data_IF_086519397567
#
_entry.id   IF_086519397567
#
_cell.length_a   1.000
_cell.length_b   1.000
_cell.length_c   1.000
_cell.angle_alpha   90.00
_cell.angle_beta   90.00
_cell.angle_gamma   90.00
#
_symmetry.space_group_name_H-M   'P 1'
#
loop_
_entity.id
_entity.type
_entity.pdbx_description
1 polymer ?
#
# COMPACT_ATOMS: atom_id res chain seq x y z
N UNK A 1 7.16 -6.11 17.00
CA UNK A 1 6.34 -5.34 15.85
C UNK A 1 5.45 -4.50 16.82
N UNK A 2 4.80 -3.71 16.28
CA UNK A 2 3.79 -2.52 16.97
C UNK A 2 2.19 -3.81 17.23
N UNK A 3 2.47 -4.85 18.18
CA UNK A 3 1.40 -5.75 18.69
C UNK A 3 0.41 -4.41 19.20
N UNK A 4 -1.12 -4.93 19.14
CA UNK A 4 -1.85 -4.07 20.00
C UNK A 4 -3.16 -4.05 19.26
N UNK A 5 -4.13 -3.94 19.47
CA UNK A 5 -5.42 -3.54 18.63
C UNK A 5 -5.31 -2.84 17.92
N UNK A 6 -4.55 -1.45 18.28
CA UNK A 6 -4.79 -0.23 17.22
C UNK A 6 -3.65 -0.58 16.11
N UNK A 7 -2.60 -1.47 15.50
CA UNK A 7 -1.57 -1.55 15.21
C UNK A 7 -2.38 -2.66 13.69
N UNK A 8 -3.68 -3.12 14.67
CA UNK A 8 -3.96 -4.09 13.56
C UNK A 8 -5.22 -3.29 12.32
N UNK A 9 -5.40 -2.18 13.00
CA UNK A 9 -6.58 -1.49 12.27
C UNK A 9 -6.35 -1.11 10.79
N UNK A 10 -6.13 -0.89 10.13
CA UNK A 10 -6.09 -0.99 8.62
C UNK A 10 -5.67 0.67 8.44
N UNK A 11 -6.42 1.42 8.93
CA UNK A 11 -6.36 2.98 9.00
C UNK A 11 -4.84 2.97 9.43
N UNK A 12 -4.33 2.65 10.69
CA UNK A 12 -2.97 3.14 11.62
C UNK A 12 -2.23 2.46 10.31
N UNK A 13 -2.10 2.09 9.50
CA UNK A 13 -0.72 2.00 8.30
C UNK A 13 -0.60 3.22 7.86
N UNK A 14 -1.61 3.63 7.12
CA UNK A 14 -1.09 5.19 6.84
C UNK A 14 -0.85 6.27 7.62
N UNK A 15 -1.72 6.41 9.37
CA UNK A 15 -1.34 6.91 9.99
C UNK A 15 -0.03 7.13 10.88
N UNK A 16 0.68 5.15 11.05
CA UNK A 16 2.21 5.16 11.44
C UNK A 16 3.06 5.64 10.22
N UNK A 17 2.76 5.60 9.22
CA UNK A 17 3.82 5.57 7.83
C UNK A 17 3.97 7.20 7.40
N UNK A 18 2.87 7.99 7.52
CA UNK A 18 2.91 9.21 7.13
C UNK A 18 3.63 9.99 8.75
N UNK A 19 3.29 9.59 9.21
CA UNK A 19 3.90 10.47 10.32
C UNK A 19 5.75 10.78 11.02
N UNK A 20 5.69 11.94 10.92
CA UNK A 20 7.13 12.36 11.05
C UNK A 20 7.96 11.36 12.37
N UNK A 21 7.19 10.86 13.49
CA UNK A 21 7.50 10.74 14.61
C UNK A 21 6.00 10.35 15.22
N UNK A 22 6.24 8.92 16.18
CA UNK A 22 5.42 7.98 16.62
C UNK A 22 5.97 7.92 17.59
N UNK A 23 4.74 7.94 18.93
CA UNK A 23 5.39 7.75 20.31
C UNK A 23 4.44 6.54 20.64
N UNK A 24 5.02 5.30 21.08
CA UNK A 24 4.23 4.61 21.22
C UNK A 24 4.14 4.16 22.57
N UNK A 25 3.18 3.81 23.11
CA UNK A 25 2.72 3.16 24.79
C UNK A 25 2.70 1.80 24.72
N UNK A 26 3.60 0.51 25.26
CA UNK A 26 3.19 -0.62 25.55
C UNK A 26 2.85 -0.83 27.36
N UNK A 27 2.85 -2.13 27.53
CA UNK A 27 2.23 -2.48 29.15
C UNK A 27 3.89 -2.37 29.96
N UNK A 28 5.22 -2.31 29.28
CA UNK A 28 6.18 -2.33 30.24
C UNK A 28 7.41 -0.86 29.68
N UNK A 29 6.45 -0.24 28.52
CA UNK A 29 8.36 0.75 28.28
C UNK A 29 7.29 1.19 27.27
N UNK A 30 7.89 2.79 27.06
CA UNK A 30 7.99 3.21 25.77
C UNK A 30 9.01 3.66 24.68
N UNK A 31 8.50 3.67 23.53
CA UNK A 31 9.21 3.17 22.81
C UNK A 31 8.62 4.62 21.41
N UNK A 32 9.55 5.50 20.85
CA UNK A 32 9.87 6.74 19.88
C UNK A 32 10.70 6.09 18.56
N UNK A 33 9.69 6.74 17.85
CA UNK A 33 10.72 6.38 16.24
C UNK A 33 10.14 7.33 15.74
N UNK A 34 10.97 7.59 14.05
CA UNK A 34 11.34 8.34 13.61
C UNK A 34 11.27 7.94 12.26
N UNK A 35 11.68 9.36 11.22
CA UNK A 35 12.35 9.01 10.03
C UNK A 35 14.11 8.31 9.85
N UNK A 36 14.64 8.44 10.96
CA UNK A 36 15.63 7.89 11.24
C UNK A 36 16.14 7.32 12.16
N UNK A 37 15.39 7.10 12.95
CA UNK A 37 15.95 6.23 14.08
C UNK A 37 14.56 5.61 15.51
N UNK A 38 14.66 4.75 15.47
CA UNK A 38 13.95 4.16 16.88
C UNK A 38 14.54 4.19 18.11
N UNK A 39 14.13 4.67 19.18
CA UNK A 39 14.30 4.60 20.34
C UNK A 39 13.86 3.76 21.44
N UNK A 40 13.91 3.07 22.40
CA UNK A 40 13.26 2.36 23.84
C UNK A 40 13.46 3.88 24.57
N UNK A 41 12.69 3.64 26.12
CA UNK A 41 12.70 4.74 26.70
C UNK A 41 14.06 5.44 27.69
N UNK A 42 14.72 3.97 27.96
CA UNK A 42 16.12 4.02 28.05
C UNK A 42 17.27 5.16 27.15
N UNK A 43 16.77 5.33 26.14
CA UNK A 43 17.49 6.04 24.98
C UNK A 43 18.69 4.92 24.31
N UNK A 44 18.23 3.84 24.55
CA UNK A 44 19.03 2.59 23.47
C UNK A 44 18.37 2.65 22.00
N UNK A 45 19.36 2.74 21.00
CA UNK A 45 18.85 2.14 19.34
C UNK A 45 18.13 1.25 18.95
N UNK A 46 17.19 1.03 18.82
CA UNK A 46 16.27 0.14 18.52
C UNK A 46 16.45 -0.73 16.56
N UNK A 47 17.03 0.80 15.64
CA UNK A 47 17.87 0.50 14.40
C UNK A 47 18.23 2.20 14.34
N UNK A 48 19.44 1.72 13.68
CA UNK A 48 20.39 3.11 13.00
C UNK A 48 19.74 3.63 11.82
N UNK A 49 19.32 2.30 10.83
CA UNK A 49 19.50 2.89 9.51
C UNK A 49 18.15 2.35 8.46
N UNK A 50 17.85 2.10 7.31
CA UNK A 50 16.98 1.97 6.68
C UNK A 50 17.22 0.69 5.94
N UNK A 51 18.15 -0.44 6.44
CA UNK A 51 18.66 -1.53 6.32
C UNK A 51 17.99 -2.70 6.72
N UNK A 52 17.19 -2.75 8.17
CA UNK A 52 16.95 -3.54 8.91
C UNK A 52 15.52 -3.81 8.68
N UNK A 53 14.99 -4.87 8.82
CA UNK A 53 13.27 -5.55 8.60
C UNK A 53 12.66 -5.08 9.64
N UNK A 54 12.39 -3.38 10.06
CA UNK A 54 11.93 -3.05 10.65
C UNK A 54 11.69 -1.41 9.83
N UNK A 55 11.50 -1.33 9.10
CA UNK A 55 11.05 -0.32 7.96
C UNK A 55 9.51 -0.06 7.67
N UNK A 56 8.76 0.22 9.24
CA UNK A 56 7.57 -0.16 9.46
C UNK A 56 6.76 1.02 9.60
N UNK A 57 7.07 1.81 9.30
CA UNK A 57 6.48 2.61 10.11
C UNK A 57 7.24 4.68 9.57
N UNK A 58 7.49 5.32 10.03
CA UNK A 58 7.99 6.90 9.78
C UNK A 58 9.04 7.10 8.92
N UNK A 59 10.31 6.41 8.54
CA UNK A 59 11.33 5.45 7.54
C UNK A 59 10.74 4.99 6.20
N UNK A 60 9.99 4.24 6.31
CA UNK A 60 9.19 3.80 5.51
C UNK A 60 8.40 5.61 4.73
N UNK A 61 8.16 5.88 5.43
CA UNK A 61 7.19 7.20 4.85
C UNK A 61 8.09 8.54 3.88
N UNK A 62 9.36 8.16 4.59
CA UNK A 62 10.81 9.09 4.56
C UNK A 62 11.03 8.46 3.05
N UNK A 63 11.35 7.01 3.12
CA UNK A 63 11.47 6.48 1.84
C UNK A 63 10.65 6.75 1.03
N UNK A 64 9.51 6.64 0.57
CA UNK A 64 8.62 7.05 -0.21
C UNK A 64 7.92 8.17 -0.55
N UNK A 65 8.96 9.67 0.29
CA UNK A 65 8.60 10.64 -0.02
C UNK A 65 10.12 11.47 -1.09
N UNK A 66 10.66 10.45 -0.91
CA UNK A 66 12.13 10.30 -1.41
C UNK A 66 12.25 9.74 -2.78
N UNK A 67 11.58 9.14 -3.33
CA UNK A 67 11.27 8.70 -4.29
C UNK A 67 11.15 9.42 -5.87
N UNK A 68 10.66 10.68 -5.56
CA UNK A 68 10.96 11.59 -6.55
C UNK A 68 12.69 12.14 -6.76
N UNK A 69 13.34 12.04 -6.02
CA UNK A 69 14.58 12.34 -5.72
C UNK A 69 15.66 11.32 -5.97
N UNK A 70 15.60 10.73 -7.01
CA UNK A 70 16.42 10.12 -7.93
C UNK A 70 15.95 9.04 -9.00
N UNK A 71 16.93 8.39 -9.79
CA UNK A 71 16.65 7.07 -10.77
C UNK A 71 16.19 6.04 -10.03
N UNK A 72 15.49 6.12 -9.39
CA UNK A 72 14.55 4.78 -9.12
C UNK A 72 13.72 4.37 -10.55
N UNK A 73 14.11 2.91 -10.74
CA UNK A 73 13.25 2.26 -11.95
C UNK A 73 11.87 2.03 -11.74
N UNK A 74 11.40 1.98 -12.87
CA UNK A 74 9.51 1.58 -12.62
C UNK A 74 9.61 0.58 -11.35
N UNK A 75 10.56 -0.91 -11.43
CA UNK A 75 10.12 -1.94 -10.84
C UNK A 75 10.54 -1.96 -9.27
N UNK A 76 11.16 -1.14 -8.96
CA UNK A 76 11.27 -0.62 -7.52
C UNK A 76 10.56 -0.10 -6.77
N UNK A 77 9.63 1.20 -8.05
CA UNK A 77 8.21 1.43 -7.63
C UNK A 77 7.26 0.69 -7.16
N UNK A 78 6.85 -0.05 -8.30
CA UNK A 78 5.85 -0.70 -8.26
C UNK A 78 6.14 -1.82 -7.22
N UNK A 79 7.09 -2.51 -6.97
CA UNK A 79 7.21 -3.67 -5.63
C UNK A 79 7.12 -3.48 -4.51
N UNK A 80 8.08 -1.61 -4.07
CA UNK A 80 7.35 -1.07 -2.89
C UNK A 80 5.84 -0.54 -2.48
N UNK A 81 5.51 -0.69 -3.70
CA UNK A 81 3.76 0.12 -3.47
C UNK A 81 3.23 -1.89 -3.18
N UNK A 82 3.20 -2.72 -4.30
CA UNK A 82 2.50 -3.89 -3.96
C UNK A 82 2.96 -5.02 -3.21
N UNK A 83 4.40 -5.20 -2.74
CA UNK A 83 4.69 -5.63 -1.92
C UNK A 83 5.07 -5.48 -0.36
N UNK A 84 5.90 -4.39 -0.27
CA UNK A 84 5.92 -3.40 1.29
C UNK A 84 4.65 -3.31 1.80
N UNK A 85 4.45 -1.94 0.87
CA UNK A 85 3.13 -1.36 1.18
C UNK A 85 1.64 -2.21 1.47
N UNK A 86 1.42 -2.84 0.27
CA UNK A 86 -0.23 -3.45 -0.14
C UNK A 86 -0.13 -4.76 0.75
N UNK A 87 1.00 -5.70 0.53
CA UNK A 87 0.76 -6.64 0.62
C UNK A 87 1.46 -7.14 2.34
N UNK A 88 2.81 -6.65 2.48
CA UNK A 88 3.41 -7.08 4.16
C UNK A 88 2.57 -6.02 5.29
N UNK A 89 2.11 -4.65 5.15
CA UNK A 89 1.61 -3.81 5.86
C UNK A 89 -0.09 -3.73 5.77
N UNK A 90 -0.40 -3.33 4.84
CA UNK A 90 -1.69 -2.98 4.84
C UNK A 90 -3.07 -4.71 4.53
N UNK A 91 -2.83 -5.07 3.65
CA UNK A 91 -3.86 -5.78 3.22
C UNK A 91 -4.60 -6.92 4.43
N UNK A 92 -3.24 -7.27 5.49
CA UNK A 92 -3.09 -8.40 6.79
C UNK A 92 -4.09 -7.29 7.82
N UNK A 93 -4.36 -6.14 7.96
CA UNK A 93 -5.01 -5.21 8.64
C UNK A 93 -6.18 -5.61 8.44
N UNK A 94 -7.57 -5.27 9.62
CA UNK A 94 -8.86 -5.17 10.18
C UNK A 94 -9.42 -4.19 9.87
N UNK A 95 -10.63 -3.97 9.14
CA UNK A 95 -11.48 -2.76 8.66
C UNK A 95 -12.75 -3.20 9.17
N UNK A 96 -13.51 -1.89 9.90
CA UNK A 96 -14.58 -2.20 10.26
C UNK A 96 -15.77 -2.10 9.07
N UNK A 97 -15.11 -1.40 8.28
CA UNK A 97 -16.56 -1.05 7.36
C UNK A 97 -15.47 -1.17 5.74
N UNK A 98 -15.79 -2.26 4.99
CA UNK A 98 -14.92 -2.63 3.77
C UNK A 98 -14.40 -1.85 2.61
N UNK A 99 -16.32 -0.43 2.86
CA UNK A 99 -16.09 0.65 1.96
C UNK A 99 -14.63 1.35 2.03
N UNK A 100 -14.27 1.23 3.08
CA UNK A 100 -13.00 2.20 3.73
C UNK A 100 -11.27 1.20 3.47
N UNK A 101 -11.75 0.25 2.19
CA UNK A 101 -10.46 -0.35 2.14
C UNK A 101 -9.50 0.15 1.16
N UNK A 102 -10.08 1.40 0.15
CA UNK A 102 -9.36 2.30 -0.16
C UNK A 102 -9.01 3.38 -0.02
N UNK A 103 -9.90 4.50 0.48
CA UNK A 103 -9.79 5.44 1.65
C UNK A 103 -8.60 5.20 2.70
N UNK A 104 -8.52 4.43 3.55
CA UNK A 104 -7.75 4.01 4.79
C UNK A 104 -6.27 3.70 4.39
N UNK A 105 -5.74 3.95 3.13
CA UNK A 105 -4.79 3.93 2.06
C UNK A 105 -4.37 4.78 1.38
N UNK A 106 -5.70 5.74 1.62
CA UNK A 106 -5.50 7.00 0.44
C UNK A 106 -4.47 8.08 0.62
N UNK A 107 -3.75 8.54 1.98
CA UNK A 107 -2.67 8.85 2.06
C UNK A 107 -1.42 8.49 1.68
N UNK A 108 -1.07 7.44 1.68
CA UNK A 108 0.01 6.72 1.33
C UNK A 108 -0.06 7.08 -0.58
N UNK A 109 -1.03 6.28 -1.09
CA UNK A 109 -1.00 6.69 -2.00
C UNK A 109 -1.17 7.54 -3.01
N UNK A 110 -1.64 9.01 -2.21
CA UNK A 110 -1.08 10.16 -2.85
C UNK A 110 -0.11 10.81 -2.89
N UNK A 111 0.97 9.99 -1.56
CA UNK A 111 2.35 10.29 -1.51
C UNK A 111 3.02 9.56 -2.15
N UNK A 112 2.53 8.53 -2.96
CA UNK A 112 3.45 7.77 -4.05
C UNK A 112 2.78 8.37 -5.22
N UNK A 113 1.71 8.85 -5.52
CA UNK A 113 1.63 9.62 -6.92
C UNK A 113 2.18 10.74 -6.84
N UNK A 114 2.53 11.48 -5.68
CA UNK A 114 3.27 13.06 -5.97
C UNK A 114 4.85 12.91 -5.46
N UNK A 115 5.39 11.79 -5.14
CA UNK A 115 6.93 11.08 -5.66
C UNK A 115 6.88 10.38 -7.28
N UNK A 116 6.21 9.65 -7.42
CA UNK A 116 6.54 8.84 -8.54
C UNK A 116 6.07 9.25 -9.60
N UNK A 117 5.04 10.50 -9.72
CA UNK A 117 4.15 10.66 -10.95
C UNK A 117 3.63 9.71 -11.83
N UNK A 118 2.65 8.59 -11.27
CA UNK A 118 2.12 7.58 -11.63
C UNK A 118 0.46 8.04 -11.29
N UNK A 119 -0.03 7.52 -12.16
CA UNK A 119 -1.84 7.50 -12.41
C UNK A 119 -2.60 6.49 -11.59
N UNK A 120 -3.00 6.89 -10.48
CA UNK A 120 -4.35 5.91 -9.48
C UNK A 120 -5.43 5.68 -10.43
N UNK A 121 -5.36 4.07 -10.18
CA UNK A 121 -6.41 4.07 -10.67
C UNK A 121 -7.33 2.31 -9.92
N UNK A 122 -8.43 2.93 -9.33
CA UNK A 122 -8.81 1.97 -7.88
C UNK A 122 -8.22 1.08 -7.29
N UNK A 123 -6.60 1.69 -6.80
CA UNK A 123 -6.08 0.69 -6.24
C UNK A 123 -4.54 0.57 -6.65
N UNK A 124 -4.48 0.48 -8.40
CA UNK A 124 -3.38 0.26 -9.10
C UNK A 124 -2.64 1.37 -9.55
N UNK A 125 -2.03 1.39 -9.77
CA UNK A 125 -0.91 2.46 -10.80
C UNK A 125 -0.92 1.96 -12.24
N UNK A 126 -1.45 3.04 -13.43
CA UNK A 126 -1.65 2.24 -14.80
C UNK A 126 -0.52 2.22 -15.22
N UNK A 127 0.91 2.90 -15.22
CA UNK A 127 2.19 2.84 -15.32
C UNK A 127 2.50 1.41 -15.03
N UNK A 128 2.08 0.65 -14.07
CA UNK A 128 2.48 -0.93 -14.26
C UNK A 128 1.45 -1.62 -13.88
N UNK A 129 0.36 -1.49 -14.49
CA UNK A 129 -0.98 -2.28 -14.62
C UNK A 129 -1.20 -3.33 -14.46
N UNK A 130 -0.26 -4.16 -15.33
CA UNK A 130 0.33 -5.36 -16.13
C UNK A 130 0.54 -6.02 -14.78
N UNK A 131 1.91 -5.37 -14.07
CA UNK A 131 2.39 -5.80 -12.43
C UNK A 131 1.60 -5.62 -11.45
N UNK A 132 0.28 -4.68 -11.24
CA UNK A 132 -0.57 -4.54 -10.58
C UNK A 132 -1.37 -5.29 -10.27
N UNK A 133 -1.96 -5.91 -11.48
CA UNK A 133 -3.22 -7.31 -11.83
C UNK A 133 -2.59 -8.66 -11.45
N UNK A 134 -0.71 -9.01 -11.24
CA UNK A 134 -1.05 -10.22 -10.53
C UNK A 134 -1.27 -10.15 -9.19
N UNK A 135 -1.64 -9.01 -8.36
CA UNK A 135 -2.46 -9.22 -7.04
C UNK A 135 -3.61 -10.51 -6.82
N UNK A 136 -3.43 -11.29 -6.05
CA UNK A 136 -4.18 -12.95 -5.54
C UNK A 136 -4.00 -12.64 -4.08
N UNK A 137 -5.11 -13.30 -3.91
CA UNK A 137 -5.76 -13.42 -2.48
C UNK A 137 -5.60 -14.75 -1.78
N UNK A 138 -4.55 -14.58 -0.39
CA UNK A 138 -4.57 -15.65 0.29
C UNK A 138 -5.21 -16.89 0.64
N UNK A 139 -6.54 -16.21 1.04
CA UNK A 139 -8.19 -17.12 0.91
C UNK A 139 -9.20 -16.50 0.06
N UNK A 140 -9.79 -17.71 -0.81
CA UNK A 140 -10.79 -17.43 -2.07
C UNK A 140 -12.47 -17.20 -1.13
N UNK A 141 -12.47 -16.04 -0.58
CA UNK A 141 -13.74 -15.79 -0.11
C UNK A 141 -14.57 -15.43 -0.61
N UNK A 142 -15.78 -15.09 -1.21
CA UNK A 142 -16.89 -14.58 -2.05
C UNK A 142 -16.23 -13.03 -1.89
N UNK A 143 -16.63 -12.43 -3.00
CA UNK A 143 -16.20 -11.19 -3.19
C UNK A 143 -17.52 -10.35 -2.33
N UNK A 144 -17.17 -8.98 -1.81
CA UNK A 144 -18.30 -8.53 -0.16
C UNK A 144 -19.46 -8.29 -0.72
N UNK A 145 -19.91 -7.81 -2.29
CA UNK A 145 -21.23 -6.44 -2.62
C UNK A 145 -21.10 -6.50 -4.22
N UNK A 146 -22.48 -6.06 -4.30
CA UNK A 146 -22.95 -5.53 -5.74
C UNK A 146 -22.70 -4.38 -5.50
N UNK A 147 -22.48 -3.35 -6.05
CA UNK A 147 -21.86 -2.21 -6.35
C UNK A 147 -20.41 -1.74 -5.37
N UNK A 148 -19.38 -2.34 -5.33
CA UNK A 148 -18.34 -1.85 -4.63
C UNK A 148 -17.04 -1.76 -5.56
N UNK A 149 -15.52 -1.59 -5.09
CA UNK A 149 -14.64 -1.59 -6.17
C UNK A 149 -15.00 -2.61 -7.68
N UNK A 150 -14.30 -2.45 -8.72
CA UNK A 150 -14.62 -3.68 -9.91
C UNK A 150 -13.71 -4.69 -9.29
N UNK A 151 -14.01 -5.83 -10.08
CA UNK A 151 -13.28 -7.27 -10.16
C UNK A 151 -12.14 -6.77 -9.80
N UNK A 152 -11.33 -6.27 -11.13
CA UNK A 152 -9.72 -6.21 -11.45
C UNK A 152 -8.88 -5.38 -10.32
N UNK A 153 -9.94 -4.71 -9.31
CA UNK A 153 -9.13 -4.02 -8.52
C UNK A 153 -9.09 -4.61 -7.06
N UNK A 154 -7.60 -4.82 -6.24
CA UNK A 154 -7.84 -5.53 -5.03
C UNK A 154 -8.63 -5.46 -3.94
N UNK A 155 -9.20 -3.85 -3.71
CA UNK A 155 -10.01 -3.56 -3.07
C UNK A 155 -11.42 -4.27 -3.32
N UNK A 156 -11.44 -4.98 -4.01
CA UNK A 156 -12.88 -5.85 -4.60
C UNK A 156 -13.50 -7.14 -3.33
N UNK A 157 -11.71 -7.69 -2.77
CA UNK A 157 -11.87 -8.53 -1.98
C UNK A 157 -11.32 -8.60 0.03
N UNK A 158 -11.88 -8.74 0.96
CA UNK A 158 -11.38 -8.40 2.38
C UNK A 158 -11.10 -9.59 2.80
N UNK A 159 -9.58 -9.77 2.51
CA UNK A 159 -8.74 -10.97 2.80
C UNK A 159 -7.43 -10.00 2.57
N UNK A 160 -6.60 -10.72 3.28
CA UNK A 160 -5.35 -10.57 3.39
C UNK A 160 -4.48 -11.01 1.14
N UNK A 161 -3.79 -10.21 0.91
CA UNK A 161 -3.65 -9.95 -0.37
C UNK A 161 -2.52 -11.35 -0.45
N UNK A 162 -1.79 -11.02 -1.77
CA UNK A 162 -0.02 -11.45 -1.89
C UNK A 162 0.14 -10.67 -3.41
N UNK A 163 1.97 -10.97 -3.66
CA UNK A 163 1.70 -10.12 -4.78
C UNK A 163 3.05 -10.99 -5.40
N UNK A 164 2.83 -11.88 -6.11
CA UNK A 164 3.81 -12.60 -6.58
C UNK A 164 5.23 -12.08 -6.99
N UNK A 165 5.14 -10.91 -7.93
CA UNK A 165 5.51 -10.39 -8.89
C UNK A 165 7.12 -10.12 -8.19
N UNK A 166 7.22 -9.82 -7.18
CA UNK A 166 8.28 -9.71 -5.99
C UNK A 166 9.16 -10.86 -6.26
N UNK A 167 9.21 -12.04 -6.51
CA UNK A 167 10.23 -12.83 -6.98
C UNK A 167 11.58 -12.81 -8.03
N UNK A 168 10.77 -11.76 -8.92
CA UNK A 168 11.47 -11.33 -10.02
C UNK A 168 12.58 -10.13 -9.81
N UNK A 169 13.66 -10.06 -10.32
CA UNK A 169 14.52 -9.13 -9.93
C UNK A 169 14.00 -8.19 -10.95
N UNK A 170 13.26 -8.12 -12.21
CA UNK A 170 13.16 -7.30 -12.58
C UNK A 170 11.78 -7.61 -13.57
N UNK A 171 10.85 -6.64 -14.01
CA UNK A 171 9.89 -7.20 -14.53
C UNK A 171 9.65 -8.13 -15.75
N UNK A 172 9.29 -9.11 -16.11
CA UNK A 172 8.54 -9.67 -17.49
C UNK A 172 8.10 -8.91 -18.58
N UNK A 173 8.27 -8.90 -19.78
CA UNK A 173 7.20 -8.01 -21.06
C UNK A 173 6.21 -8.09 -20.53
N UNK A 174 5.54 -6.85 -21.00
CA UNK A 174 4.12 -6.79 -21.55
C UNK A 174 3.16 -7.90 -21.76
N UNK A 175 2.46 -8.44 -21.14
CA UNK A 175 1.35 -9.66 -22.01
C UNK A 175 0.25 -8.95 -22.59
N UNK A 176 -0.54 -7.81 -22.45
CA UNK A 176 -1.33 -6.74 -22.78
C UNK A 176 -1.22 -5.64 -22.60
N UNK A 177 -1.85 -4.56 -23.37
CA UNK A 177 -1.75 -3.32 -24.02
C UNK A 177 -3.40 -2.36 -22.87
N UNK A 178 -2.87 -1.21 -22.27
CA UNK A 178 -4.77 -0.91 -21.81
C UNK A 178 -4.78 0.14 -22.94
N UNK A 179 -5.75 -0.16 -23.27
CA UNK A 179 -6.54 0.10 -24.25
C UNK A 179 -7.64 1.63 -23.97
N UNK A 180 -8.05 1.08 -22.96
CA UNK A 180 -9.20 2.53 -22.44
C UNK A 180 -9.50 1.70 -20.73
N UNK A 181 -9.51 3.11 -19.75
CA UNK A 181 -10.34 2.34 -18.97
C UNK A 181 -11.26 3.22 -17.82
N UNK A 182 -12.05 2.82 -17.18
CA UNK A 182 -13.32 3.74 -16.68
C UNK A 182 -13.13 3.61 -14.94
N UNK A 183 -13.30 4.10 -14.01
CA UNK A 183 -13.50 4.53 -12.77
C UNK A 183 -14.39 5.17 -12.30
N UNK A 184 -15.41 4.28 -11.78
CA UNK A 184 -16.80 5.36 -10.97
C UNK A 184 -16.05 5.57 -9.47
N UNK A 185 -16.16 6.70 -9.65
CA UNK A 185 -15.78 7.20 -7.91
C UNK A 185 -16.92 7.77 -7.41
N UNK A 186 -17.01 7.52 -5.62
CA UNK A 186 -17.87 7.67 -5.53
C UNK A 186 -18.29 9.10 -4.54
N UNK A 187 -17.19 9.74 -4.99
CA UNK A 187 -16.61 11.28 -4.63
C UNK A 187 -16.13 11.81 -5.63
N UNK A 188 -15.47 13.05 -5.48
CA UNK A 188 -14.36 13.54 -6.82
C UNK A 188 -12.68 13.14 -5.42
N UNK A 189 -12.60 12.19 -5.21
CA UNK A 189 -11.52 11.75 -4.38
C UNK A 189 -11.29 10.85 -5.19
N UNK A 190 -9.82 10.95 -5.99
CA UNK A 190 -9.25 9.64 -6.89
C UNK A 190 -8.86 8.41 -5.96
N UNK A 191 -8.29 8.87 -4.79
CA UNK A 191 -8.12 7.89 -3.97
C UNK A 191 -9.10 6.88 -2.80
N UNK A 192 -10.32 7.28 -2.84
CA UNK A 192 -11.31 7.15 -2.37
C UNK A 192 -12.26 6.08 -2.55
N UNK A 193 -13.55 5.97 -2.29
CA UNK A 193 -14.20 5.03 -2.58
C UNK A 193 -14.62 5.10 -4.21
N UNK A 194 -14.94 3.73 -4.43
CA UNK A 194 -15.39 3.59 -5.44
C UNK A 194 -16.34 2.41 -5.63
N UNK A 195 -17.47 2.52 -6.94
CA UNK A 195 -18.67 1.72 -7.18
C UNK A 195 -18.38 0.92 -8.24
N UNK A 196 -17.48 0.82 -8.85
CA UNK A 196 -17.13 0.60 -10.24
C UNK A 196 -16.41 0.68 -10.89
N UNK A 197 -16.49 -0.16 -12.55
CA UNK A 197 -15.13 0.40 -13.43
C UNK A 197 -14.69 -0.63 -14.31
N UNK A 198 -13.93 -0.72 -15.34
CA UNK A 198 -13.92 -0.99 -16.33
C UNK A 198 -12.19 -0.77 -17.12
N UNK A 199 -11.89 -1.94 -17.34
CA UNK A 199 -10.84 -1.91 -18.28
C UNK A 199 -11.32 -2.55 -19.39
N UNK A 200 -10.75 -2.22 -20.42
CA UNK A 200 -10.50 -2.60 -22.09
C UNK A 200 -8.77 -2.88 -22.57
N UNK A 201 -8.79 -3.98 -22.62
CA UNK A 201 -7.01 -4.94 -22.53
C UNK A 201 -6.86 -5.10 -24.04
N UNK A 202 -6.14 -5.40 -24.49
CA UNK A 202 -6.01 -6.18 -25.76
C UNK A 202 -4.32 -7.17 -25.67
N UNK A 203 -4.26 -7.92 -26.08
CA UNK A 203 -3.68 -9.13 -26.06
C UNK A 203 -3.34 -10.19 -25.31
N UNK A 204 -3.10 -11.42 -24.97
CA UNK A 204 -2.71 -12.28 -24.52
C UNK A 204 -1.49 -13.12 -24.96
#
# INVERSE_FOLDING_TARGET
MAEGALAQRAWACQERILSTRVLHYKNNQIYWECRQAARIEEGILLFTDNTDDIATGPSLGRELAAYGIGDYDLFDRISKWYHEILYIHYSTRQLTHSSDRLPAISGLAKLVQGSMNMTYIAGLWKEGLQYGLCWGVVNMMPRSTVNGPPSWSWASYETPLFWPMSVYRRFPPALFDLNDFHVELASNDEFGRVNGGFLKITGL
#
